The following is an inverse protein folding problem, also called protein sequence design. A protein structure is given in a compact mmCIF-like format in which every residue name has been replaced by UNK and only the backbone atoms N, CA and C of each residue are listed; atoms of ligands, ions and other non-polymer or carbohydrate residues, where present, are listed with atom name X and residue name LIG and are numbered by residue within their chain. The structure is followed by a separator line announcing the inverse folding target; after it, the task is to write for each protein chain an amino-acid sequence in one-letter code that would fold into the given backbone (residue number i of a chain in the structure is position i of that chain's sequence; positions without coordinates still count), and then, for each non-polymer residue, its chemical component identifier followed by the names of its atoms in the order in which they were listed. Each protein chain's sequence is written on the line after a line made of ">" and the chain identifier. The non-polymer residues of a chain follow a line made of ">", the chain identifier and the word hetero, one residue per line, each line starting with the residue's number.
data_IF_925829942773
#
_entry.id   IF_925829942773
#
_cell.length_a   1.000
_cell.length_b   1.000
_cell.length_c   1.000
_cell.angle_alpha   90.00
_cell.angle_beta   90.00
_cell.angle_gamma   90.00
#
_symmetry.space_group_name_H-M   'P 1'
#
loop_
_entity.id
_entity.type
_entity.pdbx_description
1 polymer ?
#
# COMPACT_ATOMS: atom_id res chain seq x y z
N UNK A 1 -10.34 10.40 14.85
CA UNK A 1 -11.52 10.95 14.00
C UNK A 1 -11.97 10.86 12.37
N UNK A 2 -13.17 10.43 11.65
CA UNK A 2 -13.11 9.76 10.85
C UNK A 2 -13.36 10.96 9.61
N UNK A 3 -13.03 10.56 8.68
CA UNK A 3 -12.72 11.43 7.30
C UNK A 3 -14.24 12.51 6.99
N UNK A 4 -14.01 13.40 7.00
CA UNK A 4 -14.89 14.66 7.05
C UNK A 4 -15.47 14.45 5.54
N UNK A 5 -16.50 14.74 5.03
CA UNK A 5 -17.42 15.19 3.82
C UNK A 5 -16.69 16.24 3.01
N UNK A 6 -16.42 15.77 1.80
CA UNK A 6 -15.78 16.86 0.81
C UNK A 6 -15.53 16.69 -0.77
N UNK A 7 -15.12 17.22 -1.03
CA UNK A 7 -14.45 16.95 -2.54
C UNK A 7 -12.98 15.88 -2.75
N UNK A 8 -13.16 15.04 -3.43
CA UNK A 8 -12.03 14.54 -3.60
C UNK A 8 -10.73 14.91 -3.90
N UNK A 9 -9.86 15.31 -3.66
CA UNK A 9 -8.35 15.91 -3.90
C UNK A 9 -7.24 14.95 -4.65
N UNK A 10 -7.73 13.76 -5.45
CA UNK A 10 -6.88 13.12 -6.20
C UNK A 10 -5.19 13.81 -6.97
N UNK A 11 -4.28 13.27 -6.92
CA UNK A 11 -2.59 13.63 -6.86
C UNK A 11 -2.62 13.64 -8.31
N UNK A 12 -1.83 14.26 -9.28
CA UNK A 12 -1.76 14.46 -10.59
C UNK A 12 -2.93 14.47 -11.77
N UNK A 13 -3.05 13.81 -12.58
CA UNK A 13 -4.24 13.91 -13.30
C UNK A 13 -5.24 12.80 -12.56
N UNK A 14 -5.95 12.89 -11.69
CA UNK A 14 -6.77 11.80 -11.56
C UNK A 14 -7.66 11.92 -11.61
N UNK A 15 -8.88 10.82 -12.80
CA UNK A 15 -9.93 10.92 -13.43
C UNK A 15 -10.50 11.42 -12.12
N UNK A 16 -11.24 10.68 -11.29
CA UNK A 16 -11.71 11.34 -10.03
C UNK A 16 -11.78 12.26 -9.14
N UNK A 17 -10.76 13.15 -9.29
CA UNK A 17 -10.91 14.29 -9.07
C UNK A 17 -12.10 15.78 -8.76
N UNK A 18 -11.88 16.29 -7.87
CA UNK A 18 -13.54 16.67 -7.58
C UNK A 18 -14.43 15.66 -7.27
N UNK A 19 -14.89 14.62 -7.23
CA UNK A 19 -15.88 13.41 -6.96
C UNK A 19 -15.96 14.05 -5.51
N UNK A 20 -17.27 13.40 -5.33
CA UNK A 20 -18.25 14.09 -3.97
C UNK A 20 -17.53 12.73 -2.82
N UNK A 21 -16.72 13.15 -1.85
CA UNK A 21 -16.75 11.84 -0.49
C UNK A 21 -17.51 12.26 0.25
N UNK A 22 -18.62 11.06 0.18
CA UNK A 22 -19.98 11.14 1.00
C UNK A 22 -19.48 11.39 2.88
N UNK A 23 -20.41 11.33 3.28
CA UNK A 23 -20.28 11.48 5.32
C UNK A 23 -20.42 9.98 5.44
N UNK A 24 -19.63 9.81 6.18
CA UNK A 24 -19.72 8.07 6.79
C UNK A 24 -20.85 8.55 8.06
N UNK A 25 -21.44 6.85 7.88
CA UNK A 25 -22.60 7.22 9.03
C UNK A 25 -21.93 5.97 10.24
N UNK A 26 -22.73 6.19 10.82
CA UNK A 26 -22.55 4.80 11.99
C UNK A 26 -22.83 3.18 10.98
N UNK A 27 -23.57 3.53 10.03
CA UNK A 27 -23.75 2.33 9.14
C UNK A 27 -22.97 2.12 8.17
N UNK A 28 -22.09 2.56 8.17
CA UNK A 28 -20.71 2.37 7.26
C UNK A 28 -19.54 1.26 7.78
N UNK A 29 -19.51 1.89 9.55
CA UNK A 29 -18.62 1.58 10.42
C UNK A 29 -18.57 0.24 10.89
N UNK A 30 -17.84 -0.49 10.77
CA UNK A 30 -16.89 -2.05 11.42
C UNK A 30 -16.32 -1.74 12.63
N UNK A 31 -16.91 -2.10 13.64
CA UNK A 31 -16.27 -2.26 15.20
C UNK A 31 -15.46 -3.15 14.94
N UNK A 32 -13.85 -3.27 14.87
CA UNK A 32 -13.13 -4.39 15.53
C UNK A 32 -12.70 -4.38 17.08
N UNK A 33 -13.01 -5.23 17.73
CA UNK A 33 -12.74 -5.42 19.26
C UNK A 33 -12.38 -6.59 20.09
N UNK A 34 -12.26 -6.66 21.38
CA UNK A 34 -12.34 -8.36 22.04
C UNK A 34 -13.15 -9.17 22.39
N UNK A 35 -13.85 -9.58 22.24
CA UNK A 35 -14.62 -10.67 22.53
C UNK A 35 -15.15 -10.62 24.26
N UNK A 36 -14.07 -9.87 25.06
CA UNK A 36 -14.86 -10.15 26.14
C UNK A 36 -14.78 -8.70 26.18
N UNK A 37 -14.60 -7.35 25.64
CA UNK A 37 -14.52 -6.07 26.11
C UNK A 37 -15.99 -5.66 25.50
N UNK A 38 -16.11 -4.01 26.30
CA UNK A 38 -16.75 -3.61 25.99
C UNK A 38 -17.28 -2.81 24.40
N UNK A 39 -18.19 -3.38 23.87
CA UNK A 39 -18.27 -2.89 22.81
C UNK A 39 -18.94 -1.35 22.61
N UNK A 40 -18.36 -0.16 22.42
CA UNK A 40 -18.60 1.01 21.90
C UNK A 40 -20.17 1.31 21.58
N UNK A 41 -20.47 2.19 22.23
CA UNK A 41 -22.05 2.46 22.05
C UNK A 41 -22.16 3.08 20.72
N UNK A 42 -22.89 2.71 19.49
CA UNK A 42 -23.08 4.01 18.19
C UNK A 42 -23.90 5.01 18.89
N UNK A 43 -23.67 6.77 18.02
CA UNK A 43 -24.61 7.47 18.51
C UNK A 43 -26.56 7.04 18.59
N UNK A 44 -26.64 7.80 19.34
CA UNK A 44 -28.57 7.49 19.34
C UNK A 44 -29.48 7.50 18.36
N UNK A 45 -30.11 6.51 17.82
CA UNK A 45 -30.94 5.83 16.84
C UNK A 45 -30.48 5.19 15.60
N UNK A 46 -28.39 5.22 16.10
CA UNK A 46 -28.04 4.52 15.00
C UNK A 46 -27.72 3.04 15.53
N UNK A 47 -26.36 2.30 14.32
CA UNK A 47 -26.32 1.27 14.37
C UNK A 47 -24.77 0.89 14.12
N UNK A 48 -24.39 0.36 14.27
CA UNK A 48 -22.78 0.31 13.78
C UNK A 48 -23.20 -1.26 12.12
N UNK A 49 -22.29 -1.09 11.41
CA UNK A 49 -22.93 -1.70 10.17
C UNK A 49 -22.58 -3.33 10.66
N UNK A 50 -21.38 -3.54 11.49
CA UNK A 50 -20.70 -4.96 12.03
C UNK A 50 -20.10 -4.91 13.37
N UNK A 51 -19.89 -5.53 14.09
CA UNK A 51 -18.78 -5.42 15.41
C UNK A 51 -18.40 -7.08 15.22
N UNK A 52 -16.69 -7.39 14.95
CA UNK A 52 -16.22 -8.34 14.60
C UNK A 52 -15.41 -8.37 15.97
N UNK A 53 -14.93 -9.62 15.89
CA UNK A 53 -13.82 -9.84 17.06
C UNK A 53 -12.74 -10.90 16.37
N UNK A 54 -11.78 -10.15 15.09
CA UNK A 54 -10.76 -10.28 14.68
C UNK A 54 -9.43 -9.80 15.17
N UNK A 55 -8.80 -11.06 15.67
CA UNK A 55 -7.49 -11.26 16.54
C UNK A 55 -6.04 -11.26 15.53
N UNK A 56 -6.51 -11.07 14.05
CA UNK A 56 -5.21 -11.36 12.95
C UNK A 56 -5.15 -10.07 12.04
N UNK A 57 -5.64 -9.33 12.45
CA UNK A 57 -6.09 -7.67 11.97
C UNK A 57 -5.48 -6.50 12.81
N UNK A 58 -4.93 -5.92 12.87
CA UNK A 58 -4.34 -4.71 13.97
C UNK A 58 -5.53 -3.20 13.86
N UNK A 59 -6.38 -3.03 12.75
CA UNK A 59 -7.30 -2.43 12.94
C UNK A 59 -8.22 -2.20 13.61
N UNK A 60 -8.92 -1.34 14.45
CA UNK A 60 -10.01 -1.38 15.64
C UNK A 60 -11.35 -0.64 14.54
N UNK A 61 -11.09 0.27 13.69
CA UNK A 61 -12.53 0.59 12.98
C UNK A 61 -12.06 0.66 11.53
N UNK A 62 -12.44 -0.04 10.63
CA UNK A 62 -13.14 0.05 9.23
C UNK A 62 -14.34 1.05 9.00
N UNK A 63 -14.08 1.25 7.43
CA UNK A 63 -15.21 1.92 6.88
C UNK A 63 -14.68 1.46 5.20
N UNK A 64 -15.38 1.44 4.34
CA UNK A 64 -15.48 1.37 2.59
C UNK A 64 -15.63 3.20 2.39
N UNK A 65 -14.81 3.56 1.36
CA UNK A 65 -14.86 4.47 1.16
C UNK A 65 -15.82 4.75 -0.31
N UNK A 66 -16.23 5.80 -0.95
CA UNK A 66 -17.35 5.93 -2.21
C UNK A 66 -16.82 6.13 -3.39
N UNK A 67 -15.20 6.78 -3.15
CA UNK A 67 -14.63 6.90 -4.48
C UNK A 67 -14.15 5.41 -5.61
N UNK A 68 -13.49 5.25 -4.49
CA UNK A 68 -12.75 3.59 -5.38
C UNK A 68 -13.00 2.22 -4.56
N UNK A 69 -14.10 2.56 -3.33
CA UNK A 69 -14.52 1.40 -2.99
C UNK A 69 -13.62 1.20 -1.82
N UNK A 70 -12.89 1.97 -1.74
CA UNK A 70 -11.03 0.97 -0.17
C UNK A 70 -11.75 1.43 0.98
N UNK A 71 -11.02 0.26 1.41
CA UNK A 71 -10.93 -0.09 2.88
C UNK A 71 -10.22 0.89 3.57
N UNK A 72 -10.89 1.55 4.38
CA UNK A 72 -10.15 2.57 5.53
C UNK A 72 -10.45 2.58 6.43
N UNK A 73 -9.46 2.76 7.72
CA UNK A 73 -9.21 2.44 8.81
C UNK A 73 -8.91 3.34 10.14
N UNK A 74 -9.04 2.60 11.44
CA UNK A 74 -8.28 3.46 12.56
C UNK A 74 -7.88 2.55 13.03
N UNK A 75 -6.17 3.00 13.47
CA UNK A 75 -5.45 1.92 13.70
C UNK A 75 -4.59 2.68 14.98
N UNK A 76 -3.99 2.31 15.30
CA UNK A 76 -3.21 2.67 16.57
C UNK A 76 -2.08 3.43 16.03
N UNK A 77 -1.54 4.61 17.03
CA UNK A 77 -0.25 5.49 16.92
C UNK A 77 0.83 4.85 16.47
N UNK A 78 1.41 5.40 15.79
CA UNK A 78 3.11 4.92 15.46
C UNK A 78 3.78 4.48 17.09
N UNK A 79 3.69 5.14 17.80
CA UNK A 79 4.19 4.96 19.58
C UNK A 79 3.83 3.73 19.99
N UNK A 80 2.31 3.28 19.34
CA UNK A 80 2.51 1.82 20.23
C UNK A 80 3.34 0.81 20.05
N UNK A 81 3.58 -0.44 20.89
CA UNK A 81 3.78 -1.40 20.57
C UNK A 81 3.85 -2.15 19.21
N UNK A 82 2.48 -2.32 18.59
CA UNK A 82 2.36 -3.09 17.74
C UNK A 82 2.77 -2.42 16.67
N UNK A 83 3.10 -1.35 16.20
CA UNK A 83 3.29 -0.08 14.93
C UNK A 83 5.05 -0.35 14.89
N UNK A 84 5.45 -0.39 16.37
CA UNK A 84 7.12 -0.29 16.53
C UNK A 84 7.69 -1.26 16.39
N UNK A 85 7.18 -2.24 17.18
CA UNK A 85 7.73 -3.96 16.78
C UNK A 85 7.74 -4.24 14.90
N UNK A 86 6.46 -4.07 14.52
CA UNK A 86 6.48 -3.94 13.05
C UNK A 86 7.61 -3.09 12.07
N UNK A 87 8.02 -2.13 12.80
CA UNK A 87 9.01 -1.17 12.51
C UNK A 87 10.10 -1.62 13.03
N UNK A 88 10.53 -2.15 13.34
CA UNK A 88 11.80 -2.44 13.83
C UNK A 88 11.95 -4.11 13.18
N UNK A 89 10.77 -4.70 12.98
CA UNK A 89 11.11 -5.70 12.01
C UNK A 89 11.78 -5.00 10.68
N UNK A 90 10.86 -3.96 10.28
CA UNK A 90 11.62 -3.88 9.06
C UNK A 90 12.91 -3.55 8.85
N UNK A 91 13.33 -3.08 9.72
CA UNK A 91 14.26 -2.71 9.68
C UNK A 91 15.42 -3.99 9.84
N UNK A 92 15.06 -4.75 10.73
CA UNK A 92 15.92 -6.24 10.92
C UNK A 92 16.01 -6.59 9.37
N UNK A 93 15.04 -6.64 8.48
CA UNK A 93 14.70 -7.41 7.69
C UNK A 93 15.82 -6.33 6.59
N UNK A 94 15.50 -5.21 6.41
CA UNK A 94 16.60 -4.23 5.39
C UNK A 94 18.57 -5.18 6.37
N UNK A 95 18.56 -4.67 7.33
CA UNK A 95 19.93 -5.54 7.91
C UNK A 95 20.34 -6.35 7.79
N UNK A 96 19.22 -7.76 7.37
CA UNK A 96 19.75 -9.21 7.12
C UNK A 96 19.72 -8.82 5.68
N UNK A 97 19.04 -8.07 4.59
CA UNK A 97 19.45 -7.43 3.23
C UNK A 97 21.34 -7.45 3.17
N UNK A 98 21.19 -7.28 4.01
CA UNK A 98 22.44 -6.16 3.66
C UNK A 98 23.77 -7.37 3.93
N UNK A 99 23.14 -7.84 4.75
CA UNK A 99 24.49 -9.02 4.62
C UNK A 99 24.78 -10.44 3.46
N UNK A 100 23.83 -10.28 2.62
CA UNK A 100 23.74 -11.05 1.40
C UNK A 100 23.32 -10.06 -0.18
N UNK A 101 23.59 -8.96 0.23
CA UNK A 101 23.29 -8.10 -0.88
C UNK A 101 24.20 -8.27 -2.27
N UNK A 102 25.85 -8.74 -1.71
CA UNK A 102 27.12 -8.57 -3.07
C UNK A 102 26.04 -9.98 -3.98
N UNK A 103 26.10 -11.11 -2.65
CA UNK A 103 25.23 -12.02 -3.97
C UNK A 103 24.13 -11.85 -4.10
N UNK A 104 23.61 -11.66 -3.86
CA UNK A 104 22.31 -11.37 -4.91
C UNK A 104 22.75 -10.65 -6.34
N UNK A 105 23.61 -9.49 -6.31
CA UNK A 105 24.01 -8.62 -6.98
C UNK A 105 24.85 -9.66 -8.25
N UNK A 106 25.34 -10.30 -8.02
CA UNK A 106 26.24 -11.70 -8.70
C UNK A 106 25.58 -11.81 -9.63
N UNK A 107 24.15 -12.67 -8.50
CA UNK A 107 22.99 -13.18 -9.22
C UNK A 107 22.41 -12.88 -10.27
N UNK A 108 21.90 -11.89 -9.94
CA UNK A 108 21.36 -10.62 -11.03
C UNK A 108 22.40 -10.53 -12.32
N UNK A 109 23.52 -9.98 -12.08
CA UNK A 109 24.21 -9.71 -13.17
C UNK A 109 24.69 -10.64 -14.25
N UNK A 110 24.49 -11.99 -13.87
CA UNK A 110 24.85 -13.15 -14.84
C UNK A 110 23.29 -13.60 -15.24
N UNK A 111 22.53 -13.35 -14.53
CA UNK A 111 20.98 -13.33 -14.93
C UNK A 111 20.69 -12.57 -16.11
N UNK A 112 21.45 -11.61 -16.46
CA UNK A 112 21.56 -10.20 -17.97
C UNK A 112 21.80 -11.34 -18.57
N UNK A 113 22.52 -12.61 -18.84
CA UNK A 113 23.22 -13.40 -19.97
C UNK A 113 22.10 -14.80 -20.51
N UNK A 114 20.99 -14.53 -19.33
CA UNK A 114 20.12 -15.38 -19.65
C UNK A 114 19.33 -15.91 -20.67
N UNK A 115 19.19 -17.16 -21.22
CA UNK A 115 18.71 -17.47 -22.28
C UNK A 115 16.91 -16.84 -22.40
N UNK A 116 16.64 -16.87 -21.32
CA UNK A 116 15.13 -16.82 -21.03
C UNK A 116 15.27 -15.12 -20.87
N UNK A 117 13.91 -14.82 -21.92
CA UNK A 117 13.77 -13.10 -21.71
C UNK A 117 12.96 -12.75 -19.87
N UNK A 118 12.55 -13.75 -19.47
CA UNK A 118 11.67 -13.30 -18.27
C UNK A 118 12.66 -13.26 -17.40
N UNK A 119 14.09 -13.90 -17.25
CA UNK A 119 15.11 -14.30 -16.62
C UNK A 119 15.36 -12.85 -16.49
N UNK A 120 16.08 -12.55 -17.83
CA UNK A 120 16.74 -11.18 -18.21
C UNK A 120 15.86 -10.00 -17.60
N UNK A 121 14.40 -9.46 -17.87
CA UNK A 121 13.51 -8.44 -17.54
C UNK A 121 13.98 -8.87 -16.29
N UNK A 122 13.52 -9.36 -14.94
CA UNK A 122 13.39 -9.58 -13.90
C UNK A 122 15.29 -8.72 -13.22
N UNK A 123 15.86 -9.66 -13.71
CA UNK A 123 17.25 -8.78 -13.28
C UNK A 123 17.25 -7.59 -13.45
N UNK A 124 17.51 -6.87 -14.89
CA UNK A 124 17.15 -5.09 -15.38
C UNK A 124 16.55 -5.06 -14.14
N UNK A 125 15.27 -5.30 -13.92
CA UNK A 125 14.02 -4.80 -13.09
C UNK A 125 14.75 -5.18 -11.72
N UNK A 126 16.00 -5.72 -10.87
CA UNK A 126 15.95 -5.85 -10.04
C UNK A 126 17.29 -4.80 -9.62
N UNK A 127 17.73 -5.17 -10.88
CA UNK A 127 19.23 -3.47 -10.79
C UNK A 127 18.45 -2.28 -10.75
N UNK A 128 17.49 -2.04 -11.66
CA UNK A 128 17.08 -0.70 -11.61
C UNK A 128 16.88 -0.05 -10.01
N UNK A 129 15.83 -0.96 -9.62
CA UNK A 129 15.27 -1.32 -7.85
C UNK A 129 16.88 -1.16 -7.14
N UNK A 130 17.88 -1.77 -6.97
CA UNK A 130 19.04 -1.46 -6.41
C UNK A 130 19.40 -0.49 -6.37
N UNK A 131 19.61 -0.20 -7.48
CA UNK A 131 20.79 1.42 -7.79
C UNK A 131 20.05 2.35 -8.53
N UNK A 132 19.08 2.36 -8.09
CA UNK A 132 17.90 3.81 -8.29
C UNK A 132 16.88 3.75 -7.36
N UNK A 133 17.05 3.03 -6.61
CA UNK A 133 16.00 2.83 -5.86
C UNK A 133 14.19 3.21 -6.31
N UNK A 134 14.51 2.80 -7.59
CA UNK A 134 12.92 2.71 -7.76
C UNK A 134 11.97 1.79 -7.37
N UNK A 135 10.38 2.29 -7.10
CA UNK A 135 9.57 1.36 -6.32
C UNK A 135 9.27 0.40 -7.55
N UNK A 136 9.00 -0.74 -6.94
CA UNK A 136 8.45 -1.73 -7.69
C UNK A 136 7.39 -1.31 -8.92
N UNK A 137 6.37 -0.77 -8.63
CA UNK A 137 5.71 -0.54 -9.55
C UNK A 137 4.02 -1.37 -10.09
N UNK A 138 3.71 -1.87 -9.52
CA UNK A 138 2.40 -2.69 -9.39
C UNK A 138 1.24 -1.80 -11.03
N UNK A 139 0.67 -2.51 -11.52
CA UNK A 139 -0.11 -2.13 -12.46
C UNK A 139 -1.13 -1.69 -11.38
N UNK A 140 -1.89 -0.56 -12.54
CA UNK A 140 -3.12 0.22 -12.07
C UNK A 140 -4.38 0.04 -12.95
N UNK A 141 -5.44 0.67 -12.63
CA UNK A 141 -6.72 0.23 -13.14
C UNK A 141 -6.78 1.85 -13.90
N UNK A 142 -7.75 1.63 -14.52
CA UNK A 142 -8.04 2.77 -15.57
C UNK A 142 -8.53 4.28 -14.81
N UNK A 143 -8.80 3.97 -13.53
CA UNK A 143 -9.30 4.81 -12.67
C UNK A 143 -8.51 5.47 -11.85
N UNK A 144 -7.08 5.58 -12.26
CA UNK A 144 -6.18 5.95 -11.09
C UNK A 144 -5.38 7.12 -11.84
N UNK A 145 -4.65 7.75 -11.39
CA UNK A 145 -3.60 8.38 -12.13
C UNK A 145 -2.35 7.89 -12.58
N UNK A 146 -2.54 8.09 -13.86
CA UNK A 146 -0.77 6.95 -14.78
C UNK A 146 0.43 7.72 -14.19
N UNK A 147 1.02 6.50 -13.28
CA UNK A 147 2.15 6.81 -12.63
C UNK A 147 2.62 5.21 -12.82
N UNK A 148 3.87 5.14 -13.01
CA UNK A 148 4.76 4.36 -13.28
C UNK A 148 5.99 3.67 -12.16
N UNK A 149 5.80 2.85 -12.08
CA UNK A 149 7.16 1.93 -11.21
C UNK A 149 8.27 1.10 -12.16
N UNK A 150 8.88 0.95 -11.56
CA UNK A 150 10.44 -0.31 -12.56
C UNK A 150 9.26 -1.02 -13.12
N UNK A 151 8.54 -2.00 -12.80
CA UNK A 151 8.31 -3.00 -13.06
C UNK A 151 6.82 -2.51 -14.27
N UNK A 152 6.37 -1.27 -14.36
CA UNK A 152 5.47 -0.83 -15.14
C UNK A 152 5.79 0.53 -15.90
N UNK A 153 7.14 0.53 -15.92
CA UNK A 153 7.72 1.10 -17.04
C UNK A 153 7.55 1.03 -18.68
N UNK A 154 6.97 1.79 -19.67
CA UNK A 154 6.81 2.02 -20.60
C UNK A 154 8.30 2.23 -21.45
N UNK A 155 7.55 1.94 -22.65
CA UNK A 155 9.17 2.23 -23.94
C UNK A 155 9.28 4.00 -24.10
N UNK A 156 8.26 4.30 -24.36
CA UNK A 156 8.12 5.98 -23.81
C UNK A 156 8.73 6.51 -22.77
N UNK A 157 9.41 6.25 -21.32
CA UNK A 157 9.82 6.57 -20.18
C UNK A 157 11.30 6.17 -20.48
N UNK A 158 11.94 5.28 -21.67
CA UNK A 158 13.52 5.25 -21.25
C UNK A 158 13.92 5.57 -22.51
N UNK A 159 14.90 6.51 -22.61
CA UNK A 159 16.08 6.85 -24.28
C UNK A 159 17.52 6.63 -23.89
N UNK A 160 17.30 5.64 -24.82
CA UNK A 160 19.10 5.33 -25.28
C UNK A 160 19.57 5.83 -25.90
N UNK A 161 20.90 6.69 -25.15
CA UNK A 161 22.00 7.36 -26.12
C UNK A 161 23.08 6.40 -26.00
N UNK A 162 23.67 6.95 -27.44
CA UNK A 162 24.65 5.59 -28.03
C UNK A 162 26.17 6.65 -27.15
N UNK A 163 26.98 5.62 -26.89
CA UNK A 163 28.31 5.91 -25.81
C UNK A 163 29.21 7.08 -26.68
#
# INVERSE_FOLDING_TARGET
>A
KIEPPGLFRGRGEHPKMGCVKKRIRPEDIIINIGKESQIPKPPEGHHWKEVRHDNKVSWLVMWTENIRGNNKYIMLNASSRVKGERDWQKYEKARKLHRVIDKIRENYQIDWKSKEMRIRQRAVALYFIDKLALRVGNEKDEDEADTVGCCSLRIEHIKLFDK
#
